data_IF_657443311821
#
_entry.id   IF_657443311821
#
_cell.length_a   1.000
_cell.length_b   1.000
_cell.length_c   1.000
_cell.angle_alpha   90.00
_cell.angle_beta   90.00
_cell.angle_gamma   90.00
#
_symmetry.space_group_name_H-M   'P 1'
#
loop_
_entity.id
_entity.type
_entity.pdbx_description
1 polymer ?
#
# COMPACT_ATOMS: atom_id res chain seq x y z
N UNK A 1 36.09 44.76 -28.84
CA UNK A 1 35.87 43.43 -27.96
C UNK A 1 34.40 42.85 -28.12
N UNK A 2 33.97 41.93 -28.75
CA UNK A 2 32.69 41.11 -28.68
C UNK A 2 32.78 40.44 -27.98
N UNK A 3 31.92 40.18 -26.76
CA UNK A 3 31.45 39.53 -25.74
C UNK A 3 30.46 38.62 -26.27
N UNK A 4 31.09 37.10 -26.98
CA UNK A 4 29.74 36.16 -27.14
C UNK A 4 28.92 35.90 -26.02
N UNK A 5 27.72 35.72 -25.51
CA UNK A 5 27.03 35.26 -24.68
C UNK A 5 26.76 34.02 -24.74
N UNK A 6 27.18 32.60 -24.20
CA UNK A 6 26.96 31.09 -24.29
C UNK A 6 25.51 31.04 -23.52
N UNK A 7 24.74 30.87 -24.43
CA UNK A 7 23.14 30.69 -23.79
C UNK A 7 23.23 29.05 -23.52
N UNK A 8 23.12 28.74 -21.98
CA UNK A 8 23.01 27.33 -21.52
C UNK A 8 21.95 27.14 -21.65
N UNK A 9 21.37 26.54 -22.93
CA UNK A 9 20.35 25.77 -22.68
C UNK A 9 19.94 24.87 -21.86
N UNK A 10 18.72 24.55 -20.93
CA UNK A 10 18.64 23.52 -19.92
C UNK A 10 17.44 22.85 -21.10
N UNK A 11 17.46 21.98 -21.10
CA UNK A 11 16.99 20.55 -21.54
C UNK A 11 16.17 19.76 -20.37
N UNK A 12 14.85 20.56 -20.30
CA UNK A 12 13.84 19.97 -19.03
C UNK A 12 14.00 18.22 -19.66
N UNK A 13 14.11 17.35 -19.21
CA UNK A 13 13.43 15.79 -19.26
C UNK A 13 12.22 16.02 -18.81
N UNK A 14 11.25 16.23 -19.28
CA UNK A 14 10.01 15.60 -19.08
C UNK A 14 9.48 13.75 -18.47
N UNK A 15 9.98 13.66 -17.58
CA UNK A 15 10.03 12.04 -16.88
C UNK A 15 8.52 12.37 -17.27
N UNK A 16 7.78 11.32 -18.23
CA UNK A 16 6.31 10.74 -18.64
C UNK A 16 6.24 9.55 -17.81
N UNK A 17 5.55 10.02 -16.50
CA UNK A 17 4.98 9.39 -15.34
C UNK A 17 4.28 8.04 -16.06
N UNK A 18 4.25 6.72 -16.49
CA UNK A 18 3.18 6.17 -17.33
C UNK A 18 2.75 5.48 -15.93
N UNK A 19 1.33 4.96 -16.77
CA UNK A 19 0.30 4.28 -15.38
C UNK A 19 0.60 2.90 -16.03
N UNK A 20 0.53 1.73 -14.35
CA UNK A 20 0.11 0.46 -14.47
C UNK A 20 -0.81 -0.19 -14.44
N UNK A 21 -1.67 -1.23 -14.92
CA UNK A 21 -2.48 -1.92 -14.31
C UNK A 21 -1.87 -2.65 -13.07
N UNK A 22 -2.56 -2.81 -12.37
CA UNK A 22 -2.32 -3.81 -11.22
C UNK A 22 -4.05 -3.95 -10.76
N UNK A 23 -3.70 -5.56 -10.50
CA UNK A 23 -5.11 -6.50 -9.70
C UNK A 23 -5.07 -6.39 -7.80
N UNK A 24 -6.04 -5.80 -7.37
CA UNK A 24 -5.64 -5.77 -5.90
C UNK A 24 -6.91 -6.20 -5.44
N UNK A 25 -6.63 -7.24 -4.64
CA UNK A 25 -7.67 -8.51 -4.36
C UNK A 25 -7.28 -8.27 -2.24
N UNK A 26 -8.42 -7.47 -1.95
CA UNK A 26 -8.32 -6.97 -0.22
C UNK A 26 -9.62 -7.60 0.28
N UNK A 27 -9.60 -8.26 1.69
CA UNK A 27 -10.26 -8.49 3.00
C UNK A 27 -10.07 -7.95 3.69
N UNK A 28 -10.77 -7.54 4.84
CA UNK A 28 -10.72 -7.31 6.35
C UNK A 28 -11.86 -7.86 7.12
N UNK A 29 -11.83 -8.42 8.30
CA UNK A 29 -12.85 -8.49 8.79
C UNK A 29 -13.43 -7.07 9.71
N UNK A 30 -14.64 -7.14 8.97
CA UNK A 30 -15.70 -5.34 9.19
C UNK A 30 -15.38 -5.00 8.38
N UNK A 31 -14.18 -4.27 8.06
CA UNK A 31 -14.29 -2.88 7.04
C UNK A 31 -12.74 -2.52 6.80
N UNK A 32 -13.08 -1.81 4.99
CA UNK A 32 -11.45 -1.55 4.79
C UNK A 32 -11.26 -0.04 3.89
N UNK A 33 -10.21 0.55 4.09
CA UNK A 33 -9.91 1.29 2.63
C UNK A 33 -8.70 0.95 2.62
N UNK A 34 -7.89 1.18 0.99
CA UNK A 34 -7.14 1.68 0.50
C UNK A 34 -6.31 2.69 0.09
N UNK A 35 -4.70 2.89 -0.27
CA UNK A 35 -4.59 3.79 -0.88
C UNK A 35 -3.23 3.81 -1.14
N UNK A 36 -2.76 4.45 -2.21
CA UNK A 36 -1.28 4.98 -2.80
C UNK A 36 -0.85 6.34 -2.56
N UNK A 37 0.43 6.50 -2.04
CA UNK A 37 0.59 7.61 -2.34
C UNK A 37 2.28 7.43 -1.66
N UNK A 38 2.56 8.56 -0.95
CA UNK A 38 4.41 8.72 -0.14
C UNK A 38 4.38 8.44 0.54
N UNK A 39 5.35 8.41 1.54
CA UNK A 39 6.15 8.54 3.25
C UNK A 39 5.43 9.06 4.05
N UNK A 40 4.37 10.42 3.61
CA UNK A 40 4.01 11.44 4.26
C UNK A 40 1.68 11.30 3.93
N UNK A 41 1.76 10.77 2.87
CA UNK A 41 0.14 10.82 2.74
C UNK A 41 -0.24 9.92 1.35
N UNK A 42 -1.17 9.48 1.78
CA UNK A 42 -2.25 8.90 0.69
C UNK A 42 -2.67 9.89 -0.07
N UNK A 43 -2.69 9.75 -1.59
CA UNK A 43 -2.94 10.49 -2.50
C UNK A 43 -4.59 10.16 -3.61
N UNK A 44 -4.16 8.83 -3.54
CA UNK A 44 -5.52 7.85 -3.89
C UNK A 44 -6.52 6.96 -3.11
N UNK A 45 -7.28 7.17 -2.60
CA UNK A 45 -8.54 6.40 -1.92
C UNK A 45 -9.01 5.27 -2.92
N UNK A 46 -9.17 4.42 -2.30
CA UNK A 46 -10.10 3.39 -2.55
C UNK A 46 -10.85 2.81 -1.54
N UNK A 47 -12.40 1.77 -2.03
CA UNK A 47 -12.76 1.26 -0.70
C UNK A 47 -13.74 2.28 -0.24
N UNK A 48 -14.04 2.04 1.48
CA UNK A 48 -14.58 2.34 2.56
C UNK A 48 -15.81 1.57 2.23
N UNK A 49 -14.88 -0.07 1.98
CA UNK A 49 -16.12 -0.99 2.30
C UNK A 49 -16.35 -1.13 3.51
N UNK A 50 -17.66 -1.98 4.06
CA UNK A 50 -17.87 -2.68 4.96
C UNK A 50 -18.54 -4.43 4.52
N UNK A 51 -18.20 -5.35 5.02
CA UNK A 51 -18.56 -6.91 5.51
C UNK A 51 -19.24 -6.43 6.75
N UNK A 52 -20.42 -7.19 6.86
CA UNK A 52 -20.88 -7.40 7.67
C UNK A 52 -21.20 -8.89 8.65
N UNK A 53 -20.89 -9.60 7.69
CA UNK A 53 -20.79 -10.93 7.49
C UNK A 53 -19.38 -11.84 7.06
N UNK A 54 -19.22 -12.83 7.95
CA UNK A 54 -18.02 -14.11 7.65
C UNK A 54 -18.16 -14.27 5.94
N UNK A 55 -19.70 -14.28 5.78
CA UNK A 55 -19.66 -15.02 4.27
C UNK A 55 -19.64 -13.89 3.29
N UNK A 56 -19.40 -12.68 3.54
CA UNK A 56 -18.47 -11.79 2.70
C UNK A 56 -17.62 -11.94 2.15
N UNK A 57 -16.66 -12.33 3.40
CA UNK A 57 -15.22 -12.62 2.93
C UNK A 57 -14.71 -13.64 2.35
N UNK A 58 -15.60 -14.94 2.67
CA UNK A 58 -15.05 -16.17 2.75
C UNK A 58 -15.57 -16.91 1.40
N UNK A 59 -16.46 -16.33 1.40
CA UNK A 59 -18.14 -16.80 0.84
C UNK A 59 -17.73 -16.96 -0.94
N UNK A 60 -16.91 -17.59 -1.77
CA UNK A 60 -16.53 -17.36 -3.44
C UNK A 60 -15.66 -16.64 -3.68
N UNK A 61 -15.56 -16.56 -5.05
CA UNK A 61 -14.47 -15.70 -5.99
C UNK A 61 -14.77 -14.21 -5.67
N UNK A 62 -13.40 -13.70 -5.64
CA UNK A 62 -13.09 -12.37 -5.87
C UNK A 62 -14.25 -11.28 -6.54
N UNK A 63 -14.78 -10.57 -6.05
CA UNK A 63 -16.09 -9.62 -6.82
C UNK A 63 -15.21 -7.99 -7.85
N UNK A 64 -15.58 -7.90 -8.68
CA UNK A 64 -14.73 -6.75 -9.11
C UNK A 64 -15.53 -5.29 -8.56
N UNK A 65 -15.04 -4.79 -8.44
CA UNK A 65 -15.72 -3.92 -7.18
C UNK A 65 -16.05 -2.37 -8.44
N UNK A 66 -17.01 -2.40 -8.71
CA UNK A 66 -17.10 -1.22 -10.32
C UNK A 66 -17.28 -0.06 -9.75
N UNK A 67 -17.47 0.56 -7.94
CA UNK A 67 -17.51 1.72 -7.90
C UNK A 67 -18.49 1.81 -6.33
N UNK A 68 -18.36 2.82 -5.89
CA UNK A 68 -19.32 3.07 -4.76
C UNK A 68 -21.15 3.17 -5.90
N UNK A 69 -22.08 2.48 -5.57
CA UNK A 69 -23.08 2.24 -5.77
C UNK A 69 -24.15 3.82 -4.90
N UNK A 70 -23.47 3.90 -3.82
CA UNK A 70 -24.51 4.66 -2.74
C UNK A 70 -23.43 4.44 -1.27
N UNK A 71 -23.58 5.53 -0.29
CA UNK A 71 -23.35 5.17 0.64
C UNK A 71 -24.39 4.13 1.50
N UNK A 72 -24.06 3.36 2.20
CA UNK A 72 -23.57 2.81 2.92
C UNK A 72 -22.69 1.66 1.45
N UNK A 73 -21.35 1.74 1.89
CA UNK A 73 -20.60 0.33 0.81
C UNK A 73 -20.52 -0.38 1.02
N UNK A 74 -21.52 -1.26 1.24
CA UNK A 74 -21.76 -2.89 1.64
C UNK A 74 -20.96 -3.90 0.62
N UNK A 75 -19.96 -4.74 1.09
CA UNK A 75 -19.69 -5.82 -0.15
C UNK A 75 -21.04 -6.48 -0.90
N UNK A 76 -20.94 -6.42 -2.18
CA UNK A 76 -21.67 -6.87 -2.84
C UNK A 76 -22.04 -8.39 -2.88
N UNK A 77 -21.71 -9.23 -1.65
CA UNK A 77 -22.05 -10.29 -0.49
C UNK A 77 -21.70 -11.56 -1.49
N UNK A 78 -20.22 -11.94 -1.78
CA UNK A 78 -19.59 -13.05 -2.49
C UNK A 78 -18.10 -13.38 -2.99
N UNK A 79 -17.46 -12.38 -1.31
CA UNK A 79 -16.10 -13.09 -1.20
C UNK A 79 -15.29 -11.98 -1.24
N UNK A 80 -13.75 -11.96 -1.30
CA UNK A 80 -13.24 -10.37 -1.26
C UNK A 80 -13.66 -9.68 -2.63
N UNK A 81 -13.39 -8.09 -2.33
CA UNK A 81 -13.34 -7.27 -3.72
C UNK A 81 -12.08 -7.40 -4.64
N UNK A 82 -12.12 -7.20 -5.42
CA UNK A 82 -11.32 -7.24 -6.72
C UNK A 82 -11.62 -5.72 -7.46
N UNK A 83 -10.07 -4.76 -7.36
CA UNK A 83 -9.75 -3.41 -7.56
C UNK A 83 -8.80 -3.86 -9.18
N UNK A 84 -9.77 -3.43 -10.08
CA UNK A 84 -8.56 -2.99 -11.10
C UNK A 84 -8.16 -1.79 -11.68
N UNK A 85 -6.77 -1.51 -11.46
CA UNK A 85 -6.85 -0.47 -11.10
C UNK A 85 -5.78 -0.02 -11.94
N UNK A 86 -5.55 1.56 -12.80
CA UNK A 86 -4.38 1.98 -13.48
C UNK A 86 -3.61 2.85 -12.48
N UNK A 87 -2.11 2.66 -11.70
CA UNK A 87 -1.95 3.41 -10.86
C UNK A 87 -0.36 3.99 -11.65
N UNK A 88 0.23 5.21 -10.83
CA UNK A 88 1.33 5.57 -11.28
C UNK A 88 2.35 4.56 -10.98
N UNK A 89 3.56 4.64 -12.27
CA UNK A 89 4.61 3.80 -11.57
C UNK A 89 5.77 4.48 -10.99
N UNK A 90 5.38 5.52 -10.48
CA UNK A 90 6.11 6.40 -9.16
C UNK A 90 5.69 5.94 -7.84
N UNK A 91 4.48 5.21 -7.45
CA UNK A 91 4.23 5.06 -5.94
C UNK A 91 5.23 4.86 -5.11
N UNK A 92 5.77 4.96 -3.68
CA UNK A 92 6.05 4.81 -3.25
C UNK A 92 5.69 3.91 -2.12
N UNK A 93 4.90 4.24 -1.74
CA UNK A 93 3.71 3.75 -0.52
C UNK A 93 2.68 2.87 -1.00
N UNK A 94 2.19 1.92 -0.51
CA UNK A 94 0.27 1.35 -0.51
C UNK A 94 0.39 1.33 0.83
N UNK A 95 -1.13 1.81 1.40
CA UNK A 95 -1.87 2.16 2.60
C UNK A 95 -3.08 0.92 2.52
N UNK A 96 -3.14 0.36 3.74
CA UNK A 96 -4.24 -0.30 3.66
C UNK A 96 -4.96 -0.01 5.84
N UNK A 97 -6.03 0.65 5.12
CA UNK A 97 -6.70 0.88 6.59
C UNK A 97 -7.90 -0.26 7.10
N UNK A 98 -7.76 -0.77 8.71
CA UNK A 98 -8.82 -1.79 8.99
C UNK A 98 -9.38 -1.40 9.95
N UNK A 99 -10.67 -1.58 9.90
CA UNK A 99 -11.49 -1.16 11.45
C UNK A 99 -11.27 -2.75 12.38
N UNK A 100 -11.42 -1.96 13.71
CA UNK A 100 -11.24 -3.03 14.65
C UNK A 100 -12.62 -3.85 15.38
N UNK A 101 -12.69 -5.21 15.55
CA UNK A 101 -14.21 -5.24 15.53
C UNK A 101 -14.06 -5.62 16.55
N UNK A 102 -15.46 -5.46 17.32
CA UNK A 102 -15.59 -5.39 18.82
C UNK A 102 -16.63 -7.05 19.30
N UNK A 103 -16.77 -7.97 18.28
CA UNK A 103 -17.76 -9.02 19.19
C UNK A 103 -17.00 -10.32 18.41
N UNK A 104 -16.21 -10.49 17.62
CA UNK A 104 -15.32 -12.26 17.28
C UNK A 104 -13.81 -12.11 16.80
N UNK A 105 -13.48 -11.19 15.98
CA UNK A 105 -12.54 -11.77 14.95
C UNK A 105 -12.19 -10.33 14.47
N UNK A 106 -10.54 -10.01 13.94
CA UNK A 106 -9.97 -8.94 13.32
C UNK A 106 -9.16 -8.96 12.40
N UNK A 107 -8.51 -8.53 11.22
CA UNK A 107 -7.38 -9.65 10.69
C UNK A 107 -7.37 -8.23 9.19
N UNK A 108 -6.57 -7.68 8.70
CA UNK A 108 -6.15 -7.37 7.01
C UNK A 108 -5.31 -8.50 6.35
N UNK A 109 -5.88 -8.69 4.96
CA UNK A 109 -5.59 -9.64 4.21
C UNK A 109 -5.64 -9.18 3.07
N UNK A 110 -4.22 -8.93 2.39
CA UNK A 110 -4.16 -8.20 0.95
C UNK A 110 -3.51 -9.35 0.03
N UNK A 111 -3.67 -9.30 -1.50
CA UNK A 111 -2.84 -9.54 -2.18
C UNK A 111 -3.39 -8.60 -3.72
N UNK A 112 -1.57 -7.73 -4.07
CA UNK A 112 -1.41 -6.95 -4.76
C UNK A 112 -0.53 -7.53 -6.09
N UNK A 113 -1.24 -7.86 -7.39
CA UNK A 113 -0.92 -8.12 -8.22
C UNK A 113 -0.05 -7.16 -9.15
N UNK A 114 1.34 -6.43 -8.98
CA UNK A 114 2.24 -6.43 -9.80
C UNK A 114 2.54 -6.46 -10.79
N UNK A 115 3.37 -5.66 -11.88
CA UNK A 115 3.69 -6.54 -12.75
C UNK A 115 5.39 -7.43 -13.08
N UNK A 116 5.55 -7.15 -11.93
CA UNK A 116 6.95 -7.55 -11.62
C UNK A 116 6.97 -8.91 -10.10
N UNK A 117 5.87 -9.11 -9.72
CA UNK A 117 5.62 -10.26 -9.02
C UNK A 117 4.29 -9.16 -7.66
N UNK A 118 4.07 -10.12 -7.02
CA UNK A 118 2.97 -9.80 -6.31
C UNK A 118 3.22 -9.16 -4.95
N UNK A 119 2.51 -8.24 -4.03
CA UNK A 119 2.74 -7.91 -3.01
C UNK A 119 1.65 -8.41 -1.97
N UNK A 120 2.46 -9.24 -1.14
CA UNK A 120 1.20 -9.85 -0.49
C UNK A 120 1.47 -9.32 1.20
N UNK A 121 0.14 -9.09 1.68
CA UNK A 121 0.54 -8.52 3.15
C UNK A 121 1.03 -10.09 3.90
N UNK A 122 1.40 -9.38 4.70
CA UNK A 122 2.81 -10.16 5.80
C UNK A 122 3.70 -10.58 5.43
N UNK A 123 4.29 -10.06 4.35
CA UNK A 123 5.09 -10.10 3.81
C UNK A 123 6.37 -8.90 3.18
N UNK A 124 7.81 -9.22 3.85
CA UNK A 124 8.41 -7.75 3.39
C UNK A 124 8.42 -6.93 4.69
N UNK A 125 8.74 -5.60 4.45
CA UNK A 125 8.61 -4.56 5.65
C UNK A 125 6.94 -3.92 6.00
N UNK A 126 6.02 -4.48 6.40
CA UNK A 126 4.90 -3.90 6.58
C UNK A 126 4.93 -3.62 8.01
N UNK A 127 4.33 -2.63 7.75
CA UNK A 127 4.07 -1.70 9.04
C UNK A 127 2.71 -1.33 9.67
N UNK A 128 2.71 -1.25 11.01
CA UNK A 128 1.56 -0.95 11.14
C UNK A 128 1.31 0.47 12.29
N UNK A 129 0.30 1.42 12.63
CA UNK A 129 -0.11 2.65 13.15
C UNK A 129 -0.77 1.73 13.78
N UNK A 130 -1.54 1.86 14.85
CA UNK A 130 -2.76 2.19 15.83
C UNK A 130 -2.98 3.78 16.19
N UNK A 131 -4.32 4.09 15.45
CA UNK A 131 -4.53 5.24 15.71
C UNK A 131 -5.16 5.75 16.98
N UNK A 132 -5.43 4.90 18.08
CA UNK A 132 -6.54 5.12 18.69
C UNK A 132 -7.78 6.00 18.52
N UNK A 133 -8.08 5.87 17.23
CA UNK A 133 -9.67 6.39 16.94
C UNK A 133 -10.46 5.30 16.66
N UNK A 134 -11.27 5.69 17.69
CA UNK A 134 -12.56 4.68 17.64
C UNK A 134 -13.35 4.37 16.30
N UNK A 135 -13.52 3.72 15.48
CA UNK A 135 -14.56 3.32 14.47
C UNK A 135 -15.52 2.14 14.69
N UNK A 136 -16.36 1.90 14.29
CA UNK A 136 -17.47 1.45 14.81
C UNK A 136 -17.70 0.50 12.97
N UNK A 137 -17.30 -0.69 12.58
CA UNK A 137 -17.81 -1.37 11.25
C UNK A 137 -19.45 -1.48 11.22
N UNK A 138 -19.84 -1.35 12.61
CA UNK A 138 -21.11 -2.07 12.59
C UNK A 138 -22.24 -1.02 12.06
N UNK A 139 -21.81 0.41 12.45
CA UNK A 139 -22.45 1.38 12.38
C UNK A 139 -22.48 1.84 10.63
N UNK A 140 -23.90 1.73 9.85
CA UNK A 140 -24.02 2.41 8.62
C UNK A 140 -23.38 4.12 8.58
N UNK A 141 -22.53 3.98 7.92
CA UNK A 141 -21.83 5.49 7.64
C UNK A 141 -19.93 5.50 7.91
N UNK A 142 -20.11 5.12 8.93
CA UNK A 142 -18.59 4.99 9.79
C UNK A 142 -17.62 4.58 9.16
N UNK A 143 -17.83 4.17 7.96
CA UNK A 143 -16.98 3.99 6.60
C UNK A 143 -15.52 5.10 6.39
N UNK A 144 -14.67 4.80 6.08
CA UNK A 144 -13.78 6.39 6.21
C UNK A 144 -13.73 6.01 4.29
N UNK A 145 -13.87 7.49 3.76
CA UNK A 145 -13.74 7.56 2.25
C UNK A 145 -12.40 8.30 1.82
N UNK A 146 -12.77 8.77 0.60
CA UNK A 146 -11.87 9.54 0.30
C UNK A 146 -11.75 11.11 0.85
N UNK A 147 -13.01 11.32 1.32
CA UNK A 147 -13.30 12.85 2.01
C UNK A 147 -12.69 12.59 3.33
N UNK A 148 -12.32 11.59 3.88
CA UNK A 148 -11.48 11.49 4.95
C UNK A 148 -9.89 11.75 4.99
N UNK A 149 -9.38 11.70 4.05
CA UNK A 149 -8.11 11.95 3.76
C UNK A 149 -7.24 12.52 4.45
N UNK A 150 -8.56 14.11 4.53
CA UNK A 150 -7.64 14.73 5.77
C UNK A 150 -6.65 14.03 7.18
N UNK A 151 -8.11 13.49 7.47
CA UNK A 151 -7.53 12.62 8.93
C UNK A 151 -6.84 11.79 9.10
N UNK A 152 -6.71 10.70 7.90
CA UNK A 152 -6.22 9.78 7.42
C UNK A 152 -4.49 10.34 7.29
N UNK A 153 -3.81 11.10 6.45
CA UNK A 153 -2.84 12.02 6.26
C UNK A 153 -2.81 12.79 7.76
N UNK A 154 -3.36 13.13 8.56
CA UNK A 154 -2.93 13.87 9.88
C UNK A 154 -2.62 12.45 10.64
N UNK A 155 -3.15 11.23 10.52
CA UNK A 155 -2.36 9.89 11.93
C UNK A 155 -1.32 9.21 11.17
N UNK A 156 -0.79 9.47 9.41
CA UNK A 156 0.23 9.15 8.57
C UNK A 156 1.53 10.24 9.40
N UNK A 157 0.81 11.34 9.37
CA UNK A 157 2.53 12.66 10.11
C UNK A 157 2.33 11.96 11.59
N UNK A 158 1.27 11.57 12.35
CA UNK A 158 1.39 11.80 13.80
C UNK A 158 2.35 10.27 13.95
N UNK A 159 2.34 9.22 13.46
CA UNK A 159 3.08 8.06 13.13
C UNK A 159 4.30 8.37 12.60
N UNK A 160 4.51 9.37 11.68
CA UNK A 160 6.01 9.46 11.20
C UNK A 160 6.62 10.96 12.09
N UNK A 161 6.35 11.37 13.07
CA UNK A 161 6.91 12.03 14.34
C UNK A 161 6.99 11.01 15.28
N UNK A 162 7.02 9.48 15.09
CA UNK A 162 7.11 9.08 16.53
C UNK A 162 5.96 9.41 17.77
N UNK A 163 4.83 9.70 17.00
CA UNK A 163 3.75 9.97 18.15
C UNK A 163 2.87 9.02 18.44
N UNK A 164 1.81 8.83 19.19
CA UNK A 164 0.74 8.15 19.96
C UNK A 164 0.00 8.48 21.18
N UNK A 165 -0.88 7.29 21.68
CA UNK A 165 -1.15 7.63 23.01
C UNK A 165 -1.34 6.44 23.13
N UNK A 166 -1.96 6.43 24.85
CA UNK A 166 -2.16 4.93 25.69
C UNK A 166 -3.20 4.27 24.86
N UNK A 167 -2.30 3.00 24.80
CA UNK A 167 -3.30 2.16 23.83
C UNK A 167 -3.21 1.65 22.39
N UNK A 168 -2.50 2.87 21.92
CA UNK A 168 -1.91 2.68 20.63
C UNK A 168 -0.61 2.50 20.30
N UNK A 169 0.00 2.05 19.36
CA UNK A 169 1.30 2.40 18.89
C UNK A 169 1.92 3.84 19.19
N UNK A 170 3.06 4.04 19.25
CA UNK A 170 3.81 5.09 19.16
C UNK A 170 4.68 5.21 17.62
N UNK A 171 4.40 6.08 17.05
CA UNK A 171 4.89 5.44 15.47
C UNK A 171 5.23 4.37 14.47
N UNK A 172 5.19 4.04 13.59
CA UNK A 172 5.12 2.74 13.03
C UNK A 172 6.00 1.66 13.37
N UNK A 173 5.57 0.89 14.12
CA UNK A 173 6.11 -0.93 14.50
C UNK A 173 6.16 -1.76 13.10
N UNK A 174 6.80 -2.55 12.89
CA UNK A 174 7.08 -3.84 12.58
C UNK A 174 6.72 -4.91 13.31
N UNK A 175 7.16 -5.84 12.70
CA UNK A 175 6.82 -6.77 13.49
C UNK A 175 7.79 -7.51 14.50
N UNK A 176 8.87 -6.98 14.73
CA UNK A 176 9.73 -6.84 16.03
C UNK A 176 9.24 -5.81 16.98
N UNK A 177 8.24 -4.95 16.65
CA UNK A 177 7.84 -3.59 17.19
C UNK A 177 8.99 -2.80 17.54
N UNK A 178 10.05 -2.55 16.23
CA UNK A 178 10.73 -1.61 15.96
C UNK A 178 9.67 -0.48 15.06
N UNK A 179 10.70 0.83 15.40
CA UNK A 179 10.49 2.07 14.46
C UNK A 179 11.60 1.93 13.32
N UNK A 180 11.28 2.82 12.41
CA UNK A 180 12.19 3.01 11.55
C UNK A 180 13.24 3.25 11.38
N UNK A 181 13.90 3.79 12.20
CA UNK A 181 15.19 3.77 13.05
C UNK A 181 15.93 3.75 13.78
N UNK A 182 15.30 1.62 13.87
CA UNK A 182 15.10 0.96 14.87
C UNK A 182 15.71 1.24 16.47
N UNK A 183 14.56 1.62 16.87
CA UNK A 183 14.37 2.08 17.84
C UNK A 183 13.07 1.37 18.44
N UNK A 184 12.87 0.75 19.85
CA UNK A 184 11.42 -0.01 19.65
C UNK A 184 10.46 0.81 20.52
N UNK A 185 9.57 0.34 19.42
CA UNK A 185 8.08 1.11 19.80
C UNK A 185 6.97 0.86 20.74
N UNK A 186 5.99 1.34 20.86
CA UNK A 186 5.06 0.42 21.44
C UNK A 186 3.91 -0.62 20.72
N UNK A 187 3.80 -1.68 21.16
CA UNK A 187 3.39 -2.89 20.39
C UNK A 187 4.02 -3.49 19.20
N UNK A 188 3.66 -4.41 18.60
CA UNK A 188 4.28 -4.63 17.21
C UNK A 188 3.24 -5.30 16.25
N UNK A 189 3.78 -4.95 14.76
CA UNK A 189 2.70 -5.97 13.61
C UNK A 189 2.71 -7.39 14.02
N UNK A 190 1.22 -8.06 14.15
CA UNK A 190 1.17 -9.34 14.21
C UNK A 190 0.78 -9.87 12.90
N UNK A 191 1.43 -10.93 12.67
CA UNK A 191 1.45 -11.99 11.79
C UNK A 191 0.88 -13.41 12.29
N UNK A 192 -0.91 -13.11 11.82
CA UNK A 192 -1.36 -14.17 11.61
C UNK A 192 -1.30 -15.50 10.90
N UNK A 193 -2.02 -16.07 11.04
CA UNK A 193 -2.10 -17.69 9.57
C UNK A 193 -1.64 -17.43 8.17
N UNK A 194 -1.45 -18.02 7.50
CA UNK A 194 -1.12 -18.04 6.63
C UNK A 194 -2.73 -18.07 5.79
N UNK A 195 -2.80 -17.43 4.24
CA UNK A 195 -4.23 -17.53 3.79
C UNK A 195 -4.15 -19.11 2.82
N UNK A 196 -4.24 -20.32 3.89
CA UNK A 196 -4.06 -21.73 3.53
C UNK A 196 -4.90 -22.40 4.40
N UNK A 197 -5.05 -24.13 4.41
CA UNK A 197 -5.55 -24.58 5.17
C UNK A 197 -4.75 -25.28 6.41
N UNK A 198 -5.59 -24.62 7.59
CA UNK A 198 -6.73 -24.10 7.95
C UNK A 198 -7.49 -23.32 7.89
N UNK A 199 -7.00 -21.75 7.48
CA UNK A 199 -7.19 -20.87 7.32
C UNK A 199 -6.59 -19.69 8.46
N UNK A 200 -8.08 -18.74 8.65
CA UNK A 200 -7.90 -17.73 9.49
C UNK A 200 -7.76 -18.44 10.96
N UNK A 201 -7.02 -18.02 11.71
CA UNK A 201 -7.06 -18.51 13.52
C UNK A 201 -7.65 -19.47 13.41
N UNK A 202 -6.86 -20.72 12.63
CA UNK A 202 -7.53 -22.06 12.76
C UNK A 202 -8.88 -22.88 12.27
N UNK A 203 -10.00 -21.74 12.50
CA UNK A 203 -10.98 -22.27 11.64
C UNK A 203 -10.80 -22.81 10.26
N UNK A 204 -10.50 -24.20 10.04
CA UNK A 204 -11.27 -25.47 9.79
C UNK A 204 -12.14 -24.64 8.46
N UNK A 205 -11.97 -24.26 7.23
CA UNK A 205 -12.67 -24.31 5.94
C UNK A 205 -12.64 -22.74 5.32
N UNK A 206 -11.88 -21.82 5.67
CA UNK A 206 -11.85 -20.52 5.50
C UNK A 206 -10.80 -19.82 4.85
N UNK A 207 -10.50 -20.03 3.29
CA UNK A 207 -9.31 -19.47 2.39
C UNK A 207 -10.13 -18.48 1.91
N UNK A 208 -9.55 -17.23 2.06
CA UNK A 208 -9.81 -16.44 1.00
C UNK A 208 -9.59 -16.21 -0.94
N UNK A 209 -10.56 -16.34 -1.46
CA UNK A 209 -10.13 -17.12 -2.43
C UNK A 209 -9.49 -15.71 -3.21
N UNK A 210 -8.41 -15.54 -4.34
CA UNK A 210 -8.19 -14.69 -5.26
C UNK A 210 -6.63 -13.86 -4.74
N UNK A 211 -6.54 -14.40 -3.12
CA UNK A 211 -5.48 -14.09 -2.13
C UNK A 211 -4.50 -15.22 -2.23
N UNK A 212 -3.51 -14.98 -2.49
CA UNK A 212 -1.89 -15.93 -2.16
C UNK A 212 -2.22 -16.68 -1.10
N UNK A 213 -1.68 -18.27 -1.00
CA UNK A 213 -1.50 -18.81 0.44
C UNK A 213 -0.86 -18.38 1.31
N UNK A 214 0.44 -17.66 0.44
CA UNK A 214 1.43 -17.15 0.89
C UNK A 214 1.10 -15.78 1.92
N UNK A 215 0.23 -14.92 1.56
CA UNK A 215 -0.19 -13.98 2.37
C UNK A 215 -0.56 -14.25 3.69
N UNK A 216 -0.32 -13.34 4.99
CA UNK A 216 -0.51 -13.44 6.23
C UNK A 216 -1.85 -12.56 6.50
N UNK A 217 -2.43 -13.00 7.64
CA UNK A 217 -3.15 -11.80 8.18
C UNK A 217 -2.26 -11.18 8.94
N UNK A 218 -3.04 -9.89 9.06
CA UNK A 218 -2.04 -8.51 9.67
C UNK A 218 -2.82 -7.90 10.63
N UNK A 219 -2.66 -7.87 12.14
CA UNK A 219 -3.17 -6.74 12.98
C UNK A 219 -1.96 -6.09 13.59
N UNK A 220 -2.72 -5.02 14.54
CA UNK A 220 -1.67 -4.44 15.81
C UNK A 220 -1.56 -5.44 16.91
N UNK A 221 -0.53 -5.65 17.55
CA UNK A 221 -0.45 -6.01 18.79
C UNK A 221 -0.17 -5.09 19.81
N UNK A 222 -1.11 -4.42 20.62
CA UNK A 222 -0.68 -3.47 21.87
C UNK A 222 0.18 -3.62 23.12
N UNK A 223 0.70 -4.95 23.14
CA UNK A 223 1.66 -5.82 23.86
C UNK A 223 2.05 -7.07 23.56
N UNK A 224 2.84 -7.49 22.70
CA UNK A 224 3.46 -8.93 22.35
C UNK A 224 3.62 -9.64 23.46
N UNK A 225 4.52 -9.63 24.93
CA UNK A 225 4.90 -10.21 25.64
C UNK A 225 3.63 -10.64 26.37
N UNK A 226 2.01 -10.09 26.68
CA UNK A 226 1.32 -10.53 27.34
C UNK A 226 -0.04 -11.47 26.41
N UNK A 227 -0.58 -10.57 25.15
CA UNK A 227 -0.98 -10.75 24.49
C UNK A 227 -0.97 -11.93 23.41
N UNK A 228 -1.25 -12.77 23.73
CA UNK A 228 -0.55 -14.05 22.87
C UNK A 228 -1.62 -13.93 20.90
N UNK A 229 -2.79 -13.85 21.13
CA UNK A 229 -4.02 -13.16 20.01
C UNK A 229 -4.48 -12.45 19.65
N UNK A 230 -3.92 -11.56 18.82
CA UNK A 230 -4.51 -10.05 18.75
C UNK A 230 -5.81 -9.75 17.42
N UNK A 231 -5.65 -10.94 16.83
CA UNK A 231 -6.77 -11.03 15.93
C UNK A 231 -7.87 -12.15 16.52
N UNK A 232 -8.26 -12.04 17.63
CA UNK A 232 -9.48 -12.46 18.34
C UNK A 232 -10.03 -11.39 19.54
N UNK A 233 -11.34 -11.02 19.66
CA UNK A 233 -11.82 -9.79 20.38
C UNK A 233 -11.60 -10.71 21.81
N UNK A 234 -11.22 -9.59 22.63
CA UNK A 234 -10.98 -10.36 23.85
C UNK A 234 -11.75 -9.37 25.11
N UNK A 235 -13.05 -8.34 24.62
CA UNK A 235 -14.00 -7.86 25.45
C UNK A 235 -13.00 -6.51 25.98
N UNK A 236 -13.75 -5.39 26.39
CA UNK A 236 -13.34 -4.06 26.41
C UNK A 236 -12.10 -4.11 27.52
N UNK A 237 -11.36 -3.91 27.91
CA UNK A 237 -10.22 -3.22 28.86
C UNK A 237 -9.97 -2.05 28.65
N UNK A 238 -8.61 -1.41 28.83
CA UNK A 238 -7.99 0.30 28.94
C UNK A 238 -7.76 0.32 27.74
N UNK A 239 -6.93 -0.80 26.82
CA UNK A 239 -6.75 -1.01 25.44
C UNK A 239 -7.59 -2.14 24.59
N UNK A 240 -9.13 -2.13 24.14
CA UNK A 240 -9.79 -2.95 23.80
C UNK A 240 -9.45 -2.05 22.52
N UNK A 241 -9.98 -2.93 21.37
CA UNK A 241 -9.33 -2.42 19.93
C UNK A 241 -10.60 -1.59 19.41
N UNK A 242 -10.51 -0.56 19.94
CA UNK A 242 -11.52 0.85 19.85
C UNK A 242 -10.47 1.68 18.03
N UNK A 243 -10.16 1.07 17.29
CA UNK A 243 -9.23 2.04 16.51
C UNK A 243 -9.68 1.62 15.09
N UNK A 244 -9.14 2.55 13.90
CA UNK A 244 -8.62 2.30 12.68
C UNK A 244 -7.22 2.13 12.74
N UNK A 245 -7.06 0.87 11.95
CA UNK A 245 -5.63 0.61 11.74
C UNK A 245 -4.50 0.86 10.43
N UNK A 246 -3.94 1.51 10.20
CA UNK A 246 -3.04 2.15 9.30
C UNK A 246 -1.51 0.79 9.07
N UNK A 247 -1.73 0.42 8.23
CA UNK A 247 -0.91 -0.62 7.63
C UNK A 247 -0.13 0.09 6.31
N UNK A 248 1.11 -0.34 6.22
CA UNK A 248 1.84 0.35 5.06
C UNK A 248 3.38 0.01 4.73
N UNK A 249 3.42 -0.34 3.42
CA UNK A 249 4.74 -0.62 3.07
C UNK A 249 5.28 0.10 2.27
N UNK A 250 6.58 -0.25 1.47
CA UNK A 250 7.23 0.29 0.49
C UNK A 250 7.21 -0.75 -1.08
N UNK A 251 5.95 -0.18 -2.14
CA UNK A 251 6.19 -0.74 -3.08
C UNK A 251 7.08 -0.40 -4.19
N UNK A 252 7.71 0.77 -4.21
CA UNK A 252 8.79 1.04 -5.67
C UNK A 252 9.86 -0.56 -5.99
N UNK A 253 9.97 -0.74 -4.75
CA UNK A 253 11.07 -2.01 -5.16
C UNK A 253 10.38 -2.94 -5.90
N UNK A 254 9.12 -3.11 -6.25
CA UNK A 254 8.34 -4.09 -7.18
C UNK A 254 8.14 -3.59 -8.18
N UNK A 255 7.99 -1.82 -8.47
CA UNK A 255 7.58 -1.34 -9.60
C UNK A 255 8.70 -0.98 -10.42
N UNK A 256 9.49 -0.63 -9.96
CA UNK A 256 10.33 0.05 -10.49
C UNK A 256 11.39 -1.48 -11.91
N UNK A 257 11.03 -2.50 -11.55
CA UNK A 257 11.94 -3.30 -12.32
C UNK A 257 11.16 -3.45 -13.37
N UNK A 258 10.04 -2.56 -13.69
CA UNK A 258 9.04 -2.70 -14.71
C UNK A 258 9.67 -1.64 -16.00
N UNK A 259 10.30 -0.44 -15.37
CA UNK A 259 10.80 0.71 -16.68
C UNK A 259 11.71 -0.03 -16.96
N UNK A 260 11.67 -0.49 -18.75
CA UNK A 260 12.69 -0.46 -19.44
C UNK A 260 13.82 0.32 -19.38
N UNK A 261 14.67 0.20 -18.93
CA UNK A 261 15.95 1.47 -18.75
C UNK A 261 16.02 1.97 -20.11
N UNK A 262 15.98 3.79 -19.80
CA UNK A 262 15.91 4.08 -21.52
C UNK A 262 16.73 3.39 -21.95
N UNK A 263 16.86 2.63 -23.25
CA UNK A 263 18.07 2.42 -24.08
C UNK A 263 18.34 3.72 -24.86
N UNK A 264 17.39 4.80 -24.97
CA UNK A 264 17.19 6.25 -25.57
C UNK A 264 18.46 6.91 -25.34
N UNK A 265 19.11 7.06 -24.02
CA UNK A 265 20.59 8.04 -23.76
C UNK A 265 21.48 7.26 -24.36
N UNK A 266 21.95 5.89 -24.50
CA UNK A 266 23.14 5.68 -25.43
C UNK A 266 23.27 5.89 -26.91
N UNK A 267 21.87 5.28 -27.26
CA UNK A 267 21.95 5.33 -28.98
C UNK A 267 21.63 6.94 -29.36
N UNK A 268 20.88 7.96 -28.20
CA UNK A 268 20.87 9.34 -29.06
C UNK A 268 22.24 9.83 -28.93
N UNK A 269 23.59 9.64 -27.76
CA UNK A 269 24.95 10.37 -28.10
C UNK A 269 25.19 9.64 -28.94
N UNK A 270 25.01 7.74 -29.06
CA UNK A 270 26.21 6.78 -30.24
C UNK A 270 25.33 8.00 -31.47
N UNK A 271 24.32 8.19 -31.51
CA UNK A 271 23.83 8.90 -33.08
C UNK A 271 24.14 10.21 -33.17
N UNK A 272 24.29 10.92 -32.10
CA UNK A 272 25.52 12.37 -32.30
C UNK A 272 26.69 11.86 -32.51
N UNK A 273 27.23 11.49 -31.97
CA UNK A 273 28.57 10.90 -31.88
C UNK A 273 28.56 10.22 -33.27
N UNK A 274 27.98 9.63 -34.19
CA UNK A 274 28.25 9.38 -35.24
C UNK A 274 28.00 10.37 -36.53
N UNK A 275 27.11 11.20 -36.55
CA UNK A 275 27.17 12.40 -37.20
C UNK A 275 27.89 13.38 -37.01
N UNK A 276 28.59 13.76 -35.88
CA UNK A 276 29.87 14.44 -35.46
C UNK A 276 31.23 13.80 -35.73
N UNK A 277 31.23 12.30 -36.35
CA UNK A 277 31.95 11.73 -37.12
C UNK A 277 31.78 11.71 -38.70
N UNK A 278 30.42 11.27 -39.20
CA UNK A 278 30.85 11.56 -40.50
C UNK A 278 30.93 12.83 -40.95
N UNK A 279 30.43 14.60 -40.07
CA UNK A 279 30.91 15.90 -40.23
C UNK A 279 32.31 15.89 -40.60
N UNK A 280 33.32 15.20 -39.82
CA UNK A 280 34.54 15.40 -39.81
C UNK A 280 35.40 14.98 -40.95
N UNK A 281 34.70 13.98 -42.46
CA UNK A 281 35.51 13.52 -43.38
C UNK A 281 35.34 14.33 -44.36
N UNK A 282 34.38 15.53 -44.31
CA UNK A 282 33.67 16.11 -45.77
C UNK A 282 34.27 17.42 -45.75
N UNK A 283 35.71 17.54 -45.36
CA UNK A 283 36.69 18.44 -46.02
C UNK A 283 37.64 18.15 -47.16
N UNK A 284 36.77 18.71 -48.45
CA UNK A 284 37.56 18.10 -49.29
C UNK A 284 38.96 19.26 -49.77
N UNK A 285 40.40 18.33 -49.88
CA UNK A 285 41.75 19.03 -49.99
C UNK A 285 41.39 19.97 -51.67
N UNK A 286 41.28 21.24 -51.17
CA UNK A 286 41.29 22.26 -52.32
C UNK A 286 43.02 22.32 -52.38
N UNK A 287 44.00 21.79 -53.27
CA UNK A 287 44.90 22.09 -53.87
C UNK A 287 44.66 23.63 -54.62
N UNK A 288 45.86 24.30 -54.54
CA UNK A 288 45.68 25.39 -55.08
C UNK A 288 47.22 25.05 -55.73
N UNK A 289 47.30 25.39 -57.20
CA UNK A 289 48.34 25.20 -58.31
C UNK A 289 48.70 26.59 -58.44
#
# INVERSE_FOLDING_TARGET
MRRALLGVMAVFLECTVWAVQIDVVITVDNAYGFGFGDANSITTYFGGIRNVTAGEIFTGPPVLFTGPSLPPYTNPGVGPELYQLAVPSVLDYVYLLAWSDKSSYQGALAGFQLPNGPLLSGTGTWQVFATGINRNSYTEGDTLTAADLPLINAQIALANANGGGAGTSIGWVDEFGMLPNNTPGVGALALGDYNDFPGFQGVNSWIVQGISSNSRWMWYNKDPNTFSNPFAYSGEGPGGHNEFLIFRTQIAHVLESAIPEPATATVVVAGLALAALRRRRATPNRRAG
#
